data_IF_972407108856
#
_entry.id   IF_972407108856
#
_cell.length_a   1.000
_cell.length_b   1.000
_cell.length_c   1.000
_cell.angle_alpha   90.00
_cell.angle_beta   90.00
_cell.angle_gamma   90.00
#
_symmetry.space_group_name_H-M   'P 1'
#
loop_
_entity.id
_entity.type
_entity.pdbx_description
1 polymer ?
#
# COMPACT_ATOMS: atom_id res chain seq x y z
N UNK A 1 -6.49 -4.62 -5.74
CA UNK A 1 -6.35 -6.11 -5.96
C UNK A 1 -4.64 -6.30 -5.87
N UNK A 2 -4.28 -5.17 -5.00
CA UNK A 2 -2.81 -5.40 -4.32
C UNK A 2 -2.57 -6.63 -3.66
N UNK A 3 -3.18 -6.63 -2.94
CA UNK A 3 -3.65 -7.70 -1.79
C UNK A 3 -3.58 -9.25 -2.26
N UNK A 4 -4.82 -9.09 -3.35
CA UNK A 4 -5.33 -10.34 -3.92
C UNK A 4 -4.27 -11.01 -4.97
N UNK A 5 -3.14 -10.31 -4.79
CA UNK A 5 -2.02 -10.26 -5.94
C UNK A 5 -0.94 -10.87 -5.02
N UNK A 6 -0.54 -10.54 -3.77
CA UNK A 6 0.47 -10.86 -2.57
C UNK A 6 -0.61 -12.08 -2.41
N UNK A 7 -1.50 -12.86 -2.20
CA UNK A 7 -2.27 -13.61 -1.94
C UNK A 7 -1.93 -14.72 -2.99
N UNK A 8 -2.31 -14.68 -4.23
CA UNK A 8 -1.70 -15.32 -5.14
C UNK A 8 -0.67 -15.72 -5.76
N UNK A 9 0.38 -15.48 -5.39
CA UNK A 9 1.97 -14.98 -5.94
C UNK A 9 2.37 -15.93 -4.18
N UNK A 10 1.85 -15.31 -3.01
CA UNK A 10 1.81 -16.40 -1.73
C UNK A 10 1.42 -18.13 -1.96
N UNK A 11 0.28 -18.01 -2.59
CA UNK A 11 0.16 -19.47 -3.21
C UNK A 11 1.07 -20.26 -3.66
N UNK A 12 1.55 -19.66 -4.91
CA UNK A 12 2.40 -20.35 -5.61
C UNK A 12 3.92 -20.65 -5.63
N UNK A 13 3.83 -19.62 -3.81
CA UNK A 13 5.05 -20.45 -3.07
C UNK A 13 5.05 -20.87 -1.69
N UNK A 14 3.91 -21.73 -1.96
CA UNK A 14 3.53 -22.71 -0.60
C UNK A 14 4.44 -23.33 0.05
N UNK A 15 5.59 -23.65 -0.09
CA UNK A 15 7.03 -24.45 0.53
C UNK A 15 7.74 -23.95 1.38
N UNK A 16 7.94 -22.43 0.21
CA UNK A 16 8.77 -21.03 0.55
C UNK A 16 8.35 -20.59 2.27
N UNK A 17 9.78 -20.16 2.99
CA UNK A 17 9.57 -19.10 3.78
C UNK A 17 9.32 -18.04 3.55
N UNK A 18 7.86 -17.60 4.46
CA UNK A 18 7.18 -16.33 4.17
C UNK A 18 7.58 -15.28 5.27
N UNK A 19 7.71 -14.04 4.89
CA UNK A 19 7.89 -12.93 5.39
C UNK A 19 7.01 -11.67 4.92
N UNK A 20 5.70 -11.37 5.90
CA UNK A 20 4.39 -10.49 5.36
C UNK A 20 5.20 -8.94 6.21
N UNK A 21 4.94 -7.84 5.48
CA UNK A 21 5.60 -6.78 6.04
C UNK A 21 4.63 -5.82 5.63
N UNK A 22 4.54 -4.64 6.43
CA UNK A 22 3.53 -3.59 6.32
C UNK A 22 4.03 -3.01 7.22
N UNK A 23 3.76 -1.06 7.27
CA UNK A 23 4.46 -0.02 7.99
C UNK A 23 3.43 -0.06 9.34
N UNK A 24 2.40 -0.09 9.27
CA UNK A 24 1.22 0.21 10.47
C UNK A 24 0.69 -1.33 10.66
N UNK A 25 0.27 -1.37 12.38
CA UNK A 25 -0.71 -2.72 12.51
C UNK A 25 -1.35 -3.11 12.41
N UNK A 26 -2.40 -2.00 12.29
CA UNK A 26 -3.65 -1.76 11.47
C UNK A 26 -3.84 -2.57 10.12
N UNK A 27 -2.53 -2.05 9.40
CA UNK A 27 -2.26 -3.14 7.89
C UNK A 27 -1.60 -4.03 7.62
N UNK A 28 -1.12 -4.67 8.64
CA UNK A 28 -0.73 -5.73 8.62
C UNK A 28 -1.92 -7.09 9.88
N UNK A 29 -2.93 -6.40 9.92
CA UNK A 29 -3.96 -6.96 10.63
C UNK A 29 -5.09 -7.58 9.39
N UNK A 30 -5.29 -6.51 8.73
CA UNK A 30 -5.51 -6.42 7.37
C UNK A 30 -5.10 -7.52 6.31
N UNK A 31 -3.90 -7.09 6.34
CA UNK A 31 -3.05 -8.08 5.39
C UNK A 31 -3.44 -9.93 6.05
N UNK A 32 -3.02 -10.05 6.95
CA UNK A 32 -3.06 -11.34 7.80
C UNK A 32 -4.20 -11.61 7.32
N UNK A 33 -5.60 -10.78 7.05
CA UNK A 33 -6.99 -11.51 7.28
C UNK A 33 -7.01 -11.90 5.74
N UNK A 34 -6.21 -11.16 4.53
CA UNK A 34 -7.01 -11.48 3.53
C UNK A 34 -5.64 -12.32 2.76
N UNK A 35 -4.53 -12.95 3.33
CA UNK A 35 -3.75 -13.93 3.03
C UNK A 35 -4.30 -15.47 3.41
N UNK A 36 -5.15 -16.37 2.25
CA UNK A 36 -5.44 -17.33 2.37
C UNK A 36 -4.38 -18.24 2.89
N UNK A 37 -4.34 -19.38 3.67
CA UNK A 37 -3.37 -20.34 3.73
C UNK A 37 -1.75 -19.50 3.83
N UNK A 38 -1.28 -18.87 4.47
CA UNK A 38 0.20 -18.14 4.59
C UNK A 38 1.25 -19.50 4.51
N UNK A 39 1.10 -20.64 4.60
CA UNK A 39 1.55 -22.12 5.48
C UNK A 39 2.02 -21.84 6.64
N UNK A 40 2.88 -22.87 7.43
CA UNK A 40 3.33 -22.47 8.81
C UNK A 40 4.56 -22.17 8.85
N UNK A 41 4.93 -21.71 7.68
CA UNK A 41 6.67 -21.22 7.87
C UNK A 41 6.20 -19.28 7.24
N UNK A 42 5.46 -19.01 8.03
CA UNK A 42 5.00 -17.52 7.00
C UNK A 42 4.80 -16.74 8.46
N UNK A 43 5.14 -15.51 8.79
CA UNK A 43 5.60 -14.57 9.60
C UNK A 43 4.61 -13.33 9.33
N UNK A 44 4.28 -12.87 10.07
CA UNK A 44 3.38 -10.98 9.70
C UNK A 44 4.04 -10.28 10.96
N UNK A 45 5.13 -9.44 10.33
CA UNK A 45 5.23 -7.90 11.11
C UNK A 45 5.33 -6.86 10.69
N UNK A 46 5.43 -6.18 11.50
CA UNK A 46 5.90 -4.45 11.12
C UNK A 46 7.67 -4.48 10.48
N UNK A 47 7.35 -3.38 9.23
CA UNK A 47 8.73 -3.18 8.84
C UNK A 47 9.54 -2.74 10.13
N UNK A 48 9.23 -2.12 11.54
CA UNK A 48 9.59 -1.10 12.33
C UNK A 48 10.61 -2.35 13.41
N UNK A 49 9.66 -3.67 13.57
CA UNK A 49 9.70 -4.45 14.00
C UNK A 49 11.12 -5.52 13.99
N UNK A 50 10.63 -5.72 12.22
CA UNK A 50 11.98 -5.85 11.49
C UNK A 50 13.40 -5.26 11.71
N UNK A 51 13.26 -4.03 11.32
CA UNK A 51 13.91 -3.29 11.56
C UNK A 51 14.88 -3.50 12.34
N UNK A 52 14.29 -3.56 14.38
CA UNK A 52 14.96 -3.72 15.47
C UNK A 52 15.45 -5.33 15.66
N UNK A 53 15.25 -6.05 15.33
CA UNK A 53 15.14 -7.70 15.54
C UNK A 53 16.65 -7.59 14.68
N UNK A 54 17.62 -8.23 15.71
CA UNK A 54 19.19 -8.79 15.84
C UNK A 54 18.79 -10.12 14.84
N UNK A 55 18.38 -11.29 15.59
CA UNK A 55 18.08 -12.49 15.11
C UNK A 55 17.13 -12.61 13.82
N UNK A 56 16.96 -12.52 12.55
CA UNK A 56 16.19 -12.71 11.33
C UNK A 56 16.14 -14.51 10.89
N UNK A 57 15.26 -15.13 11.08
CA UNK A 57 15.62 -16.06 10.57
C UNK A 57 15.93 -15.89 8.74
N UNK A 58 16.40 -16.94 7.92
CA UNK A 58 16.05 -16.42 6.42
C UNK A 58 15.04 -16.73 5.94
N UNK A 59 14.57 -15.51 5.06
CA UNK A 59 13.08 -16.17 4.51
C UNK A 59 13.56 -16.31 2.95
N UNK A 60 12.64 -16.64 2.60
CA UNK A 60 12.89 -16.99 1.11
C UNK A 60 11.91 -16.06 0.07
N UNK A 61 10.87 -15.40 0.63
CA UNK A 61 10.47 -14.58 0.03
C UNK A 61 9.88 -13.40 0.86
N UNK A 62 9.82 -12.27 0.88
CA UNK A 62 9.17 -11.14 1.33
C UNK A 62 8.20 -9.97 0.86
N UNK A 63 7.64 -10.15 1.34
CA UNK A 63 6.04 -9.78 0.74
C UNK A 63 6.01 -8.17 1.66
N UNK A 64 5.74 -6.71 1.19
CA UNK A 64 6.16 -5.55 2.06
C UNK A 64 5.05 -4.89 1.12
N UNK A 65 3.72 -5.23 1.69
CA UNK A 65 2.14 -4.05 1.60
C UNK A 65 2.26 -2.81 1.82
N UNK A 66 1.79 -1.90 1.08
CA UNK A 66 1.64 -0.22 1.43
C UNK A 66 3.06 0.03 1.40
N UNK A 67 3.90 -0.03 0.38
CA UNK A 67 5.17 0.28 0.60
C UNK A 67 5.74 1.89 0.39
N UNK A 68 4.66 2.23 0.16
CA UNK A 68 4.87 3.86 -0.50
C UNK A 68 4.58 4.28 0.79
N UNK A 69 3.85 4.06 1.60
CA UNK A 69 4.08 4.58 2.94
C UNK A 69 5.10 4.57 4.01
N UNK A 70 6.20 3.97 3.63
CA UNK A 70 7.48 3.67 4.26
C UNK A 70 8.52 5.01 3.52
N UNK A 71 9.24 5.24 4.88
CA UNK A 71 10.61 6.14 4.46
C UNK A 71 11.76 5.26 4.09
N UNK A 72 12.71 6.34 3.53
CA UNK A 72 13.57 5.95 2.73
C UNK A 72 14.53 5.69 4.18
N UNK A 73 15.19 6.12 4.71
CA UNK A 73 15.78 5.72 6.27
C UNK A 73 15.12 4.10 6.54
N UNK A 74 13.52 3.70 6.74
CA UNK A 74 13.61 2.90 7.35
C UNK A 74 13.74 1.21 6.02
N UNK A 75 13.46 1.69 4.98
CA UNK A 75 13.60 1.14 3.97
C UNK A 75 14.98 0.91 3.62
N UNK A 76 15.84 1.58 3.78
CA UNK A 76 17.50 1.45 3.64
C UNK A 76 17.65 0.21 4.75
N UNK A 77 17.55 0.45 6.24
CA UNK A 77 17.53 -0.05 7.41
C UNK A 77 17.20 -1.43 6.83
N UNK A 78 15.75 -1.72 6.26
CA UNK A 78 15.36 -3.16 6.35
C UNK A 78 16.07 -3.82 5.07
N UNK A 79 16.46 -2.84 3.95
CA UNK A 79 17.28 -3.90 3.06
C UNK A 79 18.72 -4.41 3.07
N UNK A 80 19.26 -3.44 4.41
CA UNK A 80 20.76 -3.74 4.63
C UNK A 80 20.65 -5.11 5.38
N UNK A 81 19.44 -5.53 5.89
CA UNK A 81 19.21 -6.61 6.95
C UNK A 81 18.96 -8.04 5.93
N UNK A 82 18.20 -7.61 4.65
CA UNK A 82 17.56 -8.50 4.00
C UNK A 82 18.49 -9.51 3.19
N UNK A 83 18.64 -10.94 3.18
CA UNK A 83 19.52 -11.42 2.56
C UNK A 83 19.58 -11.23 0.84
N UNK A 84 20.89 -11.46 0.42
CA UNK A 84 20.22 -10.55 -1.04
C UNK A 84 19.73 -12.31 -1.75
N UNK A 85 20.07 -12.88 -1.15
CA UNK A 85 19.14 -14.72 -2.16
C UNK A 85 17.65 -14.02 -1.83
N UNK A 86 17.42 -13.50 -1.24
CA UNK A 86 15.71 -12.81 -0.64
C UNK A 86 15.05 -12.67 -1.82
N UNK A 87 13.86 -13.37 -2.48
CA UNK A 87 12.66 -12.75 -3.54
C UNK A 87 12.24 -11.79 -2.67
N UNK A 88 11.98 -10.45 -3.11
CA UNK A 88 11.23 -9.15 -2.49
C UNK A 88 10.32 -9.09 -3.50
N UNK A 89 9.09 -8.61 -2.93
CA UNK A 89 7.90 -8.34 -3.58
C UNK A 89 7.22 -6.90 -2.95
N UNK A 90 7.56 -6.25 -3.77
CA UNK A 90 6.89 -4.28 -2.87
C UNK A 90 5.29 -4.17 -4.25
N UNK A 91 4.05 -4.01 -2.86
CA UNK A 91 3.23 -3.78 -3.33
C UNK A 91 3.05 -2.34 -2.75
N UNK A 92 3.15 -1.50 -3.45
CA UNK A 92 2.53 0.60 -3.05
C UNK A 92 1.67 0.92 -3.90
N UNK A 93 1.46 2.47 -3.73
CA UNK A 93 0.23 3.30 -4.68
C UNK A 93 1.30 4.37 -4.50
N UNK A 94 1.80 5.29 -5.75
CA UNK A 94 2.52 6.13 -5.84
C UNK A 94 1.61 7.35 -5.96
N UNK A 95 0.10 7.12 -5.93
CA UNK A 95 -0.90 7.91 -5.47
C UNK A 95 -1.17 8.15 -4.47
N UNK A 96 -0.90 7.69 -3.69
CA UNK A 96 -1.49 7.47 -2.41
C UNK A 96 -0.81 8.28 -1.23
N UNK A 97 -0.87 9.52 -0.23
CA UNK A 97 -0.06 9.66 0.69
C UNK A 97 0.93 9.46 0.70
N UNK A 98 2.28 9.76 0.75
CA UNK A 98 3.57 9.53 1.04
C UNK A 98 3.81 9.10 2.26
N UNK A 99 5.29 8.69 2.85
CA UNK A 99 5.70 8.94 3.98
C UNK A 99 5.69 10.41 4.87
N UNK A 100 5.58 10.37 5.68
CA UNK A 100 5.34 11.60 6.72
C UNK A 100 6.97 12.09 6.47
N UNK A 101 7.30 10.83 6.70
CA UNK A 101 9.00 11.91 6.72
C UNK A 101 9.30 11.42 5.72
N UNK A 102 10.92 11.69 4.75
CA UNK A 102 11.02 12.11 3.41
C UNK A 102 11.16 10.41 3.16
N UNK A 103 10.17 10.37 1.94
CA UNK A 103 10.20 8.83 1.52
C UNK A 103 9.58 8.67 0.09
N UNK A 104 10.73 9.09 -1.21
CA UNK A 104 10.12 8.88 -2.34
C UNK A 104 10.92 7.82 -3.26
N UNK A 105 11.39 6.69 -2.02
CA UNK A 105 12.43 5.33 -3.08
C UNK A 105 11.01 4.96 -4.02
N UNK A 106 10.23 4.88 -3.17
CA UNK A 106 9.26 3.93 -4.10
C UNK A 106 8.78 4.07 -5.60
N UNK A 107 8.60 5.68 -5.76
CA UNK A 107 8.12 6.47 -6.80
C UNK A 107 9.38 6.07 -7.79
N UNK A 108 11.00 6.17 -7.43
CA UNK A 108 11.89 5.71 -8.19
C UNK A 108 12.11 4.12 -8.35
N UNK A 109 11.76 3.19 -7.86
CA UNK A 109 11.80 2.09 -6.97
C UNK A 109 11.91 0.98 -8.78
N UNK A 110 10.80 1.32 -10.10
CA UNK A 110 10.31 0.97 -11.07
C UNK A 110 11.52 1.46 -12.08
N UNK A 111 12.13 2.53 -12.03
CA UNK A 111 12.86 3.17 -12.61
C UNK A 111 14.57 2.36 -12.29
N UNK A 112 14.73 1.47 -11.30
CA UNK A 112 15.62 1.09 -10.49
C UNK A 112 15.54 -0.37 -10.77
N UNK A 113 14.74 -0.84 -11.07
CA UNK A 113 14.02 -2.67 -11.00
C UNK A 113 14.12 -2.29 -12.81
N UNK A 114 15.09 -2.88 -13.72
CA UNK A 114 15.34 -3.29 -15.38
C UNK A 114 14.77 -4.55 -15.76
N UNK A 115 14.83 -5.16 -14.69
CA UNK A 115 14.02 -6.91 -14.99
C UNK A 115 12.96 -6.04 -15.48
N UNK A 116 12.78 -7.54 -16.81
CA UNK A 116 11.74 -7.55 -17.96
C UNK A 116 10.74 -8.49 -16.66
N UNK A 117 9.52 -7.88 -16.88
CA UNK A 117 8.28 -8.47 -15.85
C UNK A 117 8.51 -7.67 -14.56
N UNK A 118 9.37 -7.51 -14.20
CA UNK A 118 9.39 -6.96 -12.80
C UNK A 118 8.65 -6.32 -11.90
N UNK A 119 8.10 -5.11 -12.61
CA UNK A 119 7.11 -4.29 -12.79
C UNK A 119 5.83 -4.64 -13.26
N UNK A 120 4.93 -4.33 -12.49
CA UNK A 120 3.50 -4.47 -12.58
C UNK A 120 2.69 -3.41 -12.12
N UNK A 121 1.84 -2.71 -13.11
CA UNK A 121 0.90 -2.06 -12.51
C UNK A 121 -0.58 -2.27 -13.01
N UNK A 122 -1.50 -2.24 -12.05
CA UNK A 122 -2.88 -3.07 -11.65
C UNK A 122 -3.53 -1.91 -12.63
N UNK A 123 -4.12 -1.20 -13.38
CA UNK A 123 -4.96 -0.08 -13.75
C UNK A 123 -5.89 -0.34 -13.75
N UNK A 124 -6.78 -1.51 -13.73
CA UNK A 124 -8.35 -1.78 -13.23
C UNK A 124 -8.48 -1.62 -11.68
N UNK A 125 -9.91 -0.78 -11.24
CA UNK A 125 -10.51 -0.91 -9.74
C UNK A 125 -11.38 -2.02 -10.03
N UNK A 126 -11.38 -2.81 -9.04
CA UNK A 126 -12.66 -3.54 -8.62
C UNK A 126 -13.36 -3.20 -7.79
N UNK A 127 -13.08 -1.70 -6.60
CA UNK A 127 -13.73 -1.72 -5.35
C UNK A 127 -15.22 -1.01 -5.84
N UNK A 128 -15.71 -0.74 -6.53
CA UNK A 128 -16.76 0.28 -7.26
C UNK A 128 -17.07 0.25 -8.52
N UNK A 129 -18.45 -0.19 -8.97
CA UNK A 129 -19.13 -0.29 -10.06
C UNK A 129 -19.41 1.62 -10.63
N UNK A 130 -19.43 2.35 -9.26
CA UNK A 130 -19.80 3.45 -9.95
C UNK A 130 -18.76 3.83 -11.03
N UNK A 131 -19.37 4.12 -12.12
CA UNK A 131 -18.54 4.95 -13.35
C UNK A 131 -18.39 6.65 -12.85
N UNK A 132 -19.11 7.04 -11.86
CA UNK A 132 -18.49 8.54 -11.47
C UNK A 132 -17.65 8.58 -10.75
N UNK A 133 -17.50 7.87 -9.83
CA UNK A 133 -16.36 7.73 -9.29
C UNK A 133 -15.06 7.19 -9.67
N UNK A 134 -15.20 6.29 -10.57
CA UNK A 134 -14.63 5.83 -10.98
C UNK A 134 -13.71 6.92 -12.27
N UNK A 135 -14.35 7.87 -12.74
CA UNK A 135 -13.96 8.75 -13.34
C UNK A 135 -13.25 10.24 -12.53
N UNK A 136 -13.83 10.23 -11.62
CA UNK A 136 -13.24 10.98 -10.09
C UNK A 136 -11.70 10.71 -9.86
N UNK A 137 -11.72 8.75 -9.53
CA UNK A 137 -10.43 8.88 -9.17
C UNK A 137 -9.31 8.87 -10.21
N UNK A 138 -9.86 8.48 -11.52
CA UNK A 138 -9.11 8.75 -12.80
C UNK A 138 -8.52 10.22 -12.77
N UNK A 139 -9.17 10.92 -12.68
CA UNK A 139 -9.35 12.72 -12.69
C UNK A 139 -8.05 13.05 -11.78
N UNK A 140 -8.33 12.63 -10.67
CA UNK A 140 -7.17 12.51 -9.27
C UNK A 140 -6.09 12.25 -9.83
N UNK A 141 -5.88 10.98 -10.61
CA UNK A 141 -4.73 10.41 -10.63
C UNK A 141 -3.77 10.73 -12.14
N UNK A 142 -4.64 11.73 -12.78
CA UNK A 142 -3.32 12.45 -13.99
C UNK A 142 -4.14 13.91 -13.95
N UNK A 143 -4.25 14.70 -12.71
CA UNK A 143 -4.26 16.10 -12.53
C UNK A 143 -3.81 16.52 -11.71
N UNK A 144 -2.77 15.98 -10.96
CA UNK A 144 -2.14 16.63 -9.64
C UNK A 144 -2.07 18.05 -9.73
N UNK A 145 -2.13 19.05 -10.32
CA UNK A 145 -1.84 20.53 -9.98
C UNK A 145 -2.91 21.30 -9.68
N UNK A 146 -4.33 20.70 -10.32
CA UNK A 146 -5.36 21.92 -10.65
C UNK A 146 -6.57 20.77 -9.32
N UNK A 147 -6.51 19.61 -8.84
CA UNK A 147 -7.48 19.07 -8.63
C UNK A 147 -8.32 19.25 -7.59
N UNK A 148 -7.88 20.25 -6.29
CA UNK A 148 -8.05 21.02 -5.25
C UNK A 148 -9.11 21.88 -5.45
N UNK A 149 -8.55 22.57 -6.70
CA UNK A 149 -9.33 23.57 -7.25
C UNK A 149 -11.08 23.30 -7.77
N UNK A 150 -10.43 22.53 -8.43
CA UNK A 150 -11.96 22.26 -9.28
C UNK A 150 -12.86 20.53 -8.87
N UNK A 151 -12.31 20.10 -7.76
CA UNK A 151 -13.10 19.12 -6.96
C UNK A 151 -13.69 19.89 -5.86
N UNK A 152 -13.21 20.68 -4.90
CA UNK A 152 -13.65 21.23 -3.84
C UNK A 152 -14.46 22.01 -4.06
N UNK A 153 -14.41 23.35 -5.21
CA UNK A 153 -14.60 24.32 -5.88
C UNK A 153 -16.26 24.33 -6.34
N UNK A 154 -15.84 23.79 -7.57
CA UNK A 154 -17.20 23.26 -8.96
C UNK A 154 -17.47 21.81 -8.82
N UNK A 155 -17.29 21.19 -8.35
CA UNK A 155 -17.10 19.31 -8.33
C UNK A 155 -18.86 19.19 -7.64
N UNK A 156 -18.85 17.78 -8.34
CA UNK A 156 -20.40 17.27 -7.99
C UNK A 156 -20.53 16.83 -6.24
N UNK A 157 -19.15 17.12 -5.89
CA UNK A 157 -19.11 17.02 -4.20
C UNK A 157 -18.96 18.04 -3.50
N UNK A 158 -19.00 19.72 -4.40
CA UNK A 158 -18.61 20.71 -3.34
C UNK A 158 -19.66 21.07 -2.99
N UNK A 159 -20.92 20.40 -3.32
CA UNK A 159 -22.32 20.76 -2.70
C UNK A 159 -22.77 20.64 -1.15
N UNK A 160 -22.68 21.88 -0.36
CA UNK A 160 -22.54 21.50 0.85
C UNK A 160 -21.37 21.35 2.01
N UNK A 161 -20.31 22.21 1.69
CA UNK A 161 -19.24 22.50 2.93
C UNK A 161 -20.26 23.23 4.03
N UNK A 162 -21.38 22.63 4.35
CA UNK A 162 -21.94 23.41 5.36
C UNK A 162 -21.83 23.17 6.79
N UNK A 163 -22.41 23.75 7.68
CA UNK A 163 -22.41 23.33 8.99
C UNK A 163 -23.22 21.91 8.74
N UNK A 164 -23.94 20.95 8.14
CA UNK A 164 -24.38 19.79 7.99
C UNK A 164 -23.29 18.92 8.17
N UNK A 165 -21.92 19.15 7.26
CA UNK A 165 -20.81 18.25 7.14
C UNK A 165 -20.51 17.26 7.96
N UNK A 166 -20.19 17.75 9.79
CA UNK A 166 -19.79 17.53 10.37
C UNK A 166 -20.86 16.56 11.37
N UNK A 167 -22.27 16.72 10.28
CA UNK A 167 -23.27 15.70 11.33
C UNK A 167 -22.85 14.38 11.01
N UNK A 168 -22.81 13.44 11.73
CA UNK A 168 -23.09 11.77 11.44
C UNK A 168 -24.42 11.46 11.18
N UNK A 169 -25.04 10.94 10.13
CA UNK A 169 -26.21 10.42 9.57
C UNK A 169 -26.71 9.55 9.65
N UNK A 170 -25.41 8.39 9.33
CA UNK A 170 -25.84 6.97 9.65
C UNK A 170 -24.70 6.48 10.06
N UNK A 171 -24.94 4.94 10.86
CA UNK A 171 -23.89 4.61 11.68
C UNK A 171 -22.60 3.88 10.94
N UNK A 172 -23.03 3.69 9.53
CA UNK A 172 -21.38 3.53 8.83
C UNK A 172 -21.37 4.52 8.07
N UNK A 173 -21.33 6.13 8.33
CA UNK A 173 -20.62 7.07 7.46
C UNK A 173 -18.89 7.03 8.50
N UNK A 174 -18.12 7.47 7.86
CA UNK A 174 -17.26 7.96 8.87
C UNK A 174 -17.00 9.41 8.28
N UNK A 175 -15.96 10.12 8.76
CA UNK A 175 -15.64 11.36 8.51
C UNK A 175 -14.09 11.39 8.74
N UNK A 176 -13.29 11.81 7.73
CA UNK A 176 -11.61 12.04 8.31
C UNK A 176 -11.39 13.19 8.10
N UNK A 177 -10.93 13.53 9.18
CA UNK A 177 -10.54 14.70 9.29
C UNK A 177 -8.59 14.79 9.29
N UNK A 178 -8.47 15.99 8.88
CA UNK A 178 -6.86 16.05 8.24
C UNK A 178 -6.11 16.87 9.79
N UNK A 179 -5.51 16.52 10.75
CA UNK A 179 -5.24 17.70 11.65
C UNK A 179 -3.74 18.69 11.09
#
# INVERSE_FOLDING_TARGET
GKTTLINYISNLMANQRKLFLTKTHTALQNLKRRIDNPGTNSDFISIDSFTKQVNLPDYDVIFVDECSTIDNRTMGRFLSKMSPDTFLVLAGDIHQIESIEFGNWFFYAKDIIKTPGANVELLSTWRTQDQALISLWNEVRTRADMITEKLVINGPYSEDIGPNVFKRECEDEVILCLY
#
